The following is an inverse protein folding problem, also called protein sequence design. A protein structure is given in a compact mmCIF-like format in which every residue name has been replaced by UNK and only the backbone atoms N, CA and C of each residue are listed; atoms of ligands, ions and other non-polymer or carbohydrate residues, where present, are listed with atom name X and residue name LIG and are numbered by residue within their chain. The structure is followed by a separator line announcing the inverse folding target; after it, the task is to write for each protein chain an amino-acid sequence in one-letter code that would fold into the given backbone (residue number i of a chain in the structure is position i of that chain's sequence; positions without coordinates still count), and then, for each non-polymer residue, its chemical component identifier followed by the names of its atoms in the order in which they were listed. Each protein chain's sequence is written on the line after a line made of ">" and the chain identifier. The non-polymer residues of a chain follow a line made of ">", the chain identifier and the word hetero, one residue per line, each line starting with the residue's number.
data_IF_399209964913
#
_entry.id   IF_399209964913
#
_cell.length_a   1.000
_cell.length_b   1.000
_cell.length_c   1.000
_cell.angle_alpha   90.00
_cell.angle_beta   90.00
_cell.angle_gamma   90.00
#
_symmetry.space_group_name_H-M   'P 1'
#
loop_
_entity.id
_entity.type
_entity.pdbx_description
1 polymer ?
#
# COMPACT_ATOMS: atom_id res chain seq x y z
N UNK A 1 13.75 8.50 -26.32
CA UNK A 1 12.69 8.89 -27.73
C UNK A 1 12.74 7.50 -28.85
N UNK A 2 12.06 7.11 -28.85
CA UNK A 2 11.79 6.07 -29.55
C UNK A 2 11.27 6.61 -31.16
N UNK A 3 12.40 7.45 -32.57
CA UNK A 3 11.52 7.27 -33.38
C UNK A 3 10.54 6.25 -34.03
N UNK A 4 9.55 5.62 -33.81
CA UNK A 4 8.49 4.97 -34.43
C UNK A 4 9.22 5.11 -35.92
N UNK A 5 8.98 4.16 -36.68
CA UNK A 5 9.22 4.08 -38.23
C UNK A 5 8.42 5.15 -38.83
N UNK A 6 8.43 6.30 -39.46
CA UNK A 6 7.38 7.06 -40.14
C UNK A 6 6.45 6.38 -41.29
N UNK A 7 7.01 5.10 -41.84
CA UNK A 7 6.48 3.90 -42.20
C UNK A 7 5.18 3.27 -42.01
N UNK A 8 4.95 3.80 -40.65
CA UNK A 8 4.02 3.07 -39.89
C UNK A 8 3.03 3.84 -39.65
N UNK A 9 3.03 5.17 -39.85
CA UNK A 9 2.24 6.20 -39.14
C UNK A 9 1.40 6.13 -40.25
N UNK A 10 -0.16 6.24 -40.34
CA UNK A 10 -0.94 6.74 -41.29
C UNK A 10 -1.17 8.52 -40.95
N UNK A 11 -0.11 9.63 -41.85
CA UNK A 11 -0.10 10.77 -41.53
C UNK A 11 -1.59 11.74 -41.55
N UNK A 12 -2.50 11.23 -42.44
CA UNK A 12 -3.69 11.97 -42.61
C UNK A 12 -4.95 11.32 -41.08
N UNK A 13 -4.64 10.45 -41.01
CA UNK A 13 -5.03 10.03 -39.78
C UNK A 13 -4.77 10.85 -38.33
N UNK A 14 -3.11 10.93 -38.35
CA UNK A 14 -2.28 11.57 -37.08
C UNK A 14 -2.93 13.41 -37.14
N UNK A 15 -2.95 14.00 -38.39
CA UNK A 15 -3.40 14.77 -38.31
C UNK A 15 -4.55 15.49 -37.98
N UNK A 16 -5.88 14.53 -38.13
CA UNK A 16 -7.24 14.73 -37.64
C UNK A 16 -7.23 14.78 -35.95
N UNK A 17 -6.04 14.54 -35.27
CA UNK A 17 -5.92 15.02 -33.71
C UNK A 17 -5.01 16.21 -33.65
N UNK A 18 -6.03 17.26 -32.75
CA UNK A 18 -5.18 18.18 -32.38
C UNK A 18 -3.83 18.11 -31.97
N UNK A 19 -2.77 18.94 -32.65
CA UNK A 19 -1.11 18.46 -32.22
C UNK A 19 -1.17 19.65 -31.31
N UNK A 20 -1.91 19.08 -29.91
CA UNK A 20 -1.07 20.34 -28.46
C UNK A 20 -0.24 19.80 -27.77
N UNK A 21 0.68 21.16 -27.24
CA UNK A 21 1.21 20.54 -26.34
C UNK A 21 1.32 20.19 -25.20
N UNK A 22 -0.18 20.20 -25.05
CA UNK A 22 -0.94 19.65 -23.68
C UNK A 22 -2.57 18.83 -23.97
N UNK A 23 -2.34 17.81 -23.87
CA UNK A 23 -3.90 17.02 -25.22
C UNK A 23 -4.65 17.39 -23.95
N UNK A 24 -5.90 18.38 -24.58
CA UNK A 24 -7.54 18.74 -23.71
C UNK A 24 -8.01 17.18 -23.41
N UNK A 25 -7.52 16.05 -23.34
CA UNK A 25 -8.35 14.85 -22.86
C UNK A 25 -7.41 14.72 -21.64
N UNK A 26 -6.24 14.68 -21.01
CA UNK A 26 -5.45 14.82 -20.12
C UNK A 26 -5.09 16.16 -19.08
N UNK A 27 -5.35 17.65 -20.03
CA UNK A 27 -5.08 18.55 -19.09
C UNK A 27 -6.77 19.40 -19.46
N UNK A 28 -6.86 20.34 -18.29
CA UNK A 28 -7.57 21.09 -18.35
C UNK A 28 -6.76 22.40 -19.21
N UNK A 29 -7.77 23.66 -19.06
CA UNK A 29 -7.93 24.88 -20.22
C UNK A 29 -6.51 25.20 -19.47
N UNK A 30 -6.40 25.49 -18.22
CA UNK A 30 -5.22 26.14 -17.49
C UNK A 30 -3.83 25.77 -17.48
N UNK A 31 -3.92 24.53 -17.64
CA UNK A 31 -2.74 23.67 -18.42
C UNK A 31 -2.41 22.56 -16.67
N UNK A 32 -3.46 22.60 -15.99
CA UNK A 32 -3.76 21.94 -14.94
C UNK A 32 -3.85 20.12 -15.32
N UNK A 33 -3.33 18.76 -15.04
CA UNK A 33 -3.58 18.14 -15.08
C UNK A 33 -4.93 17.22 -14.54
N UNK A 34 -5.61 16.43 -14.93
CA UNK A 34 -6.83 15.91 -14.64
C UNK A 34 -6.92 14.82 -13.79
N UNK A 35 -6.65 15.16 -12.37
CA UNK A 35 -6.81 14.32 -11.54
C UNK A 35 -8.31 13.75 -11.25
N UNK A 36 -8.47 12.88 -10.91
CA UNK A 36 -9.01 11.56 -10.24
C UNK A 36 -9.72 12.32 -8.92
N UNK A 37 -11.03 12.62 -8.60
CA UNK A 37 -11.78 13.25 -7.12
C UNK A 37 -11.71 11.75 -5.88
N UNK A 38 -11.79 10.76 -6.71
CA UNK A 38 -11.66 9.47 -5.51
C UNK A 38 -11.27 8.55 -6.62
N UNK A 39 -10.06 7.66 -6.12
CA UNK A 39 -9.45 6.44 -6.67
C UNK A 39 -10.14 5.03 -5.63
N UNK A 40 -11.15 5.01 -4.58
CA UNK A 40 -11.46 4.64 -4.14
C UNK A 40 -13.13 3.97 -4.55
N UNK A 41 -13.95 4.52 -6.16
CA UNK A 41 -14.84 4.21 -6.69
C UNK A 41 -14.72 2.77 -6.85
N UNK A 42 -13.52 2.38 -7.81
CA UNK A 42 -13.58 1.23 -7.92
C UNK A 42 -13.59 0.02 -7.06
N UNK A 43 -12.85 0.42 -6.32
CA UNK A 43 -13.13 -0.61 -4.83
C UNK A 43 -14.07 -0.79 -4.13
N UNK A 44 -14.88 0.30 -4.14
CA UNK A 44 -16.42 0.35 -3.69
C UNK A 44 -17.41 -0.28 -4.49
N UNK A 45 -16.88 -0.31 -5.71
CA UNK A 45 -17.92 -1.13 -6.96
C UNK A 45 -17.59 -2.69 -7.44
N UNK A 46 -16.23 -2.85 -7.12
CA UNK A 46 -15.55 -4.59 -6.92
C UNK A 46 -15.81 -5.25 -5.91
N UNK A 47 -15.66 -4.73 -4.67
CA UNK A 47 -15.11 -5.47 -3.82
C UNK A 47 -16.43 -6.44 -3.63
N UNK A 48 -16.36 -7.31 -2.56
CA UNK A 48 -17.31 -8.45 -2.11
C UNK A 48 -16.65 -8.32 -0.94
N UNK A 49 -17.44 -8.19 0.27
CA UNK A 49 -17.41 -8.71 1.71
C UNK A 49 -18.29 -9.93 1.81
N UNK A 50 -17.50 -10.12 3.24
CA UNK A 50 -18.28 -11.51 3.69
C UNK A 50 -17.64 -11.80 4.86
N UNK A 51 -18.91 -12.28 6.17
CA UNK A 51 -18.54 -12.12 7.21
C UNK A 51 -17.85 -12.42 7.97
N UNK A 52 -16.89 -11.85 8.81
CA UNK A 52 -15.61 -11.95 9.46
C UNK A 52 -15.94 -13.15 10.36
N UNK A 53 -17.20 -13.85 10.69
CA UNK A 53 -17.33 -14.56 11.65
C UNK A 53 -17.07 -16.02 10.64
N UNK A 54 -17.00 -15.88 9.44
CA UNK A 54 -17.16 -17.11 8.18
C UNK A 54 -15.70 -17.40 8.08
N UNK A 55 -14.66 -16.39 8.11
CA UNK A 55 -13.49 -16.31 7.83
C UNK A 55 -12.78 -17.12 8.82
N UNK A 56 -12.02 -18.38 8.73
CA UNK A 56 -10.90 -18.68 9.76
C UNK A 56 -9.80 -17.96 9.81
N UNK A 57 -9.03 -17.84 11.36
CA UNK A 57 -8.02 -16.85 11.61
C UNK A 57 -6.79 -17.31 10.58
N UNK A 58 -5.87 -15.88 10.48
CA UNK A 58 -5.07 -16.22 9.46
C UNK A 58 -4.20 -16.77 9.61
N UNK A 59 -2.98 -17.61 9.14
CA UNK A 59 -1.88 -18.10 9.29
C UNK A 59 -0.84 -16.90 9.12
N UNK A 60 -1.19 -15.82 8.03
CA UNK A 60 -0.24 -14.49 8.21
C UNK A 60 -0.58 -13.26 8.28
N UNK A 61 -0.99 -12.34 8.75
CA UNK A 61 -1.31 -10.86 8.74
C UNK A 61 -0.11 -9.92 8.07
N UNK A 62 -0.61 -9.44 7.37
CA UNK A 62 0.57 -8.42 6.41
C UNK A 62 0.04 -6.67 6.66
N UNK A 63 0.48 -6.20 7.37
CA UNK A 63 0.11 -5.05 7.83
C UNK A 63 0.77 -3.97 7.27
N UNK A 64 0.16 -2.92 6.33
CA UNK A 64 0.34 -1.74 5.86
C UNK A 64 0.88 -0.86 7.38
N UNK A 65 2.16 -0.60 7.13
CA UNK A 65 2.78 -0.01 8.30
C UNK A 65 2.01 1.48 8.29
N UNK A 66 2.07 2.22 7.29
CA UNK A 66 1.47 3.86 7.01
C UNK A 66 0.29 3.76 7.38
N UNK A 67 -0.52 2.58 6.38
CA UNK A 67 -1.87 2.80 7.32
C UNK A 67 -1.98 2.69 8.54
N UNK A 68 -1.44 1.96 9.32
CA UNK A 68 -1.46 1.74 10.40
C UNK A 68 -1.02 2.71 11.45
N UNK A 69 -0.14 3.69 10.83
CA UNK A 69 0.14 5.08 12.18
C UNK A 69 -1.07 5.67 11.45
N UNK A 70 -1.89 5.76 10.74
CA UNK A 70 -2.44 6.61 10.29
C UNK A 70 -4.01 6.39 10.95
N UNK A 71 -4.25 5.29 10.48
CA UNK A 71 -5.75 4.83 10.98
C UNK A 71 -5.83 4.42 12.50
N UNK A 72 -4.96 3.60 12.78
CA UNK A 72 -5.41 2.08 13.89
C UNK A 72 -4.65 3.12 15.43
N UNK A 73 -3.37 3.41 15.19
CA UNK A 73 -2.56 3.54 16.31
C UNK A 73 -3.05 5.50 16.79
N UNK A 74 -3.56 4.96 18.39
CA UNK A 74 -3.50 6.42 19.08
C UNK A 74 -2.14 6.86 19.17
N UNK A 75 -2.46 8.47 18.80
CA UNK A 75 -1.12 9.29 18.90
C UNK A 75 -1.44 9.96 19.97
N UNK A 76 -0.24 10.11 20.97
CA UNK A 76 -0.23 10.92 22.26
C UNK A 76 -0.29 12.24 21.86
N UNK A 77 -1.03 12.89 22.37
CA UNK A 77 -0.81 14.66 22.45
C UNK A 77 0.41 15.47 23.10
N UNK A 78 0.38 14.13 23.95
CA UNK A 78 1.74 14.72 25.18
C UNK A 78 2.31 13.21 25.39
N UNK A 79 3.25 13.27 25.24
CA UNK A 79 4.06 12.13 25.01
C UNK A 79 5.44 11.87 24.30
N UNK A 80 6.15 10.87 24.47
CA UNK A 80 7.42 10.46 24.11
C UNK A 80 7.38 9.48 22.93
N UNK A 81 8.02 9.30 22.28
CA UNK A 81 8.34 8.49 21.30
C UNK A 81 7.93 7.14 21.46
N UNK A 82 8.89 6.45 22.71
CA UNK A 82 8.61 5.44 23.36
C UNK A 82 6.92 4.77 23.68
N UNK A 83 6.18 5.97 24.25
CA UNK A 83 4.55 5.48 24.11
C UNK A 83 3.80 5.27 23.20
N UNK A 84 4.13 6.12 21.53
CA UNK A 84 3.93 5.37 20.38
C UNK A 84 4.21 4.41 20.15
N UNK A 85 5.69 4.04 20.27
CA UNK A 85 5.99 2.11 19.96
C UNK A 85 5.03 1.43 20.96
N UNK A 86 4.56 1.65 22.50
CA UNK A 86 4.12 0.47 23.25
C UNK A 86 2.69 0.68 22.24
N UNK A 87 2.00 1.82 22.26
CA UNK A 87 1.03 1.56 21.34
C UNK A 87 0.86 0.48 20.19
N UNK A 88 2.00 1.06 19.64
CA UNK A 88 1.98 -0.05 17.59
C UNK A 88 2.52 -1.56 18.67
N UNK A 89 3.30 -1.66 19.54
CA UNK A 89 3.71 -2.96 19.73
C UNK A 89 2.56 -3.79 20.32
N UNK A 90 1.15 -2.96 20.95
CA UNK A 90 0.23 -3.70 21.74
C UNK A 90 -0.45 -4.30 20.34
N UNK A 91 -0.80 -3.80 19.55
CA UNK A 91 -1.17 -3.50 18.18
C UNK A 91 -0.95 -4.79 17.58
N UNK A 92 0.43 -4.74 17.26
CA UNK A 92 1.00 -5.87 16.73
C UNK A 92 0.99 -7.18 17.15
N UNK A 93 1.14 -7.21 18.52
CA UNK A 93 0.89 -8.43 19.59
C UNK A 93 -0.35 -8.62 19.76
N UNK A 94 -1.26 -8.02 18.94
CA UNK A 94 -2.96 -8.55 19.13
C UNK A 94 -2.86 -9.50 17.89
N UNK A 95 -1.95 -9.76 16.98
CA UNK A 95 -2.26 -10.42 15.60
C UNK A 95 -1.14 -11.95 16.02
N UNK A 96 0.12 -11.39 16.32
CA UNK A 96 1.31 -12.26 16.42
C UNK A 96 1.17 -13.27 17.46
N UNK A 97 0.36 -13.11 18.21
CA UNK A 97 -0.46 -14.47 19.64
C UNK A 97 -0.76 -15.75 18.48
N UNK A 98 -1.05 -15.42 17.15
CA UNK A 98 -1.84 -16.85 16.70
C UNK A 98 -1.58 -16.33 15.02
N UNK A 99 -0.74 -15.00 14.50
CA UNK A 99 -0.38 -15.83 13.55
C UNK A 99 0.98 -15.22 13.04
N UNK A 100 1.78 -15.09 11.72
CA UNK A 100 3.06 -14.41 11.86
C UNK A 100 2.50 -12.88 11.20
N UNK A 101 3.62 -12.51 11.53
CA UNK A 101 3.34 -11.27 10.99
C UNK A 101 4.08 -10.25 10.13
N UNK A 102 3.81 -10.04 9.22
CA UNK A 102 4.25 -8.91 8.04
C UNK A 102 3.77 -7.16 8.10
N UNK A 103 5.20 -6.52 9.09
CA UNK A 103 4.63 -5.12 8.87
C UNK A 103 6.02 -4.12 7.72
N UNK A 104 4.68 -3.76 7.07
CA UNK A 104 5.28 -3.25 5.83
C UNK A 104 5.21 -1.69 5.77
N UNK A 105 6.37 -1.22 5.57
CA UNK A 105 6.51 0.63 5.03
C UNK A 105 7.17 0.72 4.20
N UNK A 106 6.44 2.31 3.51
CA UNK A 106 7.19 2.50 2.50
C UNK A 106 8.62 2.85 2.61
N UNK A 107 9.63 2.77 1.97
CA UNK A 107 11.06 3.08 1.97
C UNK A 107 11.14 4.88 1.17
N UNK A 108 11.37 6.13 1.84
CA UNK A 108 11.46 6.95 1.54
C UNK A 108 12.96 7.38 0.93
N UNK A 109 13.15 7.73 -0.35
CA UNK A 109 14.36 8.09 -0.87
C UNK A 109 14.16 9.75 -1.02
N UNK A 110 15.29 10.32 -1.29
CA UNK A 110 15.17 11.49 -1.87
C UNK A 110 14.70 11.98 -3.01
N UNK A 111 15.01 10.89 -3.68
CA UNK A 111 14.91 10.60 -5.72
C UNK A 111 13.20 10.09 -5.87
N UNK A 112 12.52 9.99 -5.46
CA UNK A 112 11.33 9.30 -6.09
C UNK A 112 10.23 10.05 -6.65
N UNK A 113 9.67 9.49 -7.32
CA UNK A 113 8.69 10.66 -8.46
C UNK A 113 7.27 10.90 -7.31
N UNK A 114 7.48 10.01 -6.29
CA UNK A 114 6.19 11.05 -5.95
C UNK A 114 7.14 11.94 -4.76
N UNK A 115 8.01 12.57 -4.92
CA UNK A 115 8.80 13.40 -3.75
C UNK A 115 8.61 14.34 -4.60
N UNK A 116 8.19 14.75 -6.22
CA UNK A 116 7.41 16.07 -6.41
C UNK A 116 6.61 16.45 -6.43
N UNK A 117 5.20 15.35 -6.41
CA UNK A 117 4.09 15.69 -5.83
C UNK A 117 3.88 15.64 -4.49
N UNK A 118 4.56 15.60 -3.45
CA UNK A 118 4.53 15.43 -2.34
C UNK A 118 5.13 17.40 -1.74
N UNK A 119 6.04 17.28 -2.72
CA UNK A 119 7.30 18.40 -2.70
C UNK A 119 5.92 20.06 -2.86
N UNK A 120 5.13 19.66 -3.72
CA UNK A 120 4.05 20.65 -4.59
C UNK A 120 3.38 20.99 -3.34
N UNK A 121 2.84 19.36 -2.05
CA UNK A 121 2.18 19.81 -1.26
C UNK A 121 2.21 20.89 -0.24
N UNK A 122 3.39 20.86 0.18
CA UNK A 122 4.14 21.30 1.22
C UNK A 122 5.20 22.85 1.30
N UNK A 123 4.18 23.25 1.08
CA UNK A 123 4.74 25.08 0.61
C UNK A 123 5.03 25.44 1.93
N UNK A 124 5.43 24.68 3.38
CA UNK A 124 6.14 25.02 4.15
C UNK A 124 7.70 24.62 4.61
N UNK A 125 8.06 25.26 5.09
CA UNK A 125 9.82 25.02 5.20
C UNK A 125 9.76 24.13 6.43
N UNK A 126 8.95 23.08 6.85
CA UNK A 126 9.29 21.99 7.75
C UNK A 126 10.31 21.60 8.26
N UNK A 127 11.02 22.12 9.45
CA UNK A 127 12.01 21.95 9.89
C UNK A 127 11.78 20.34 10.25
N UNK A 128 13.11 19.43 9.57
CA UNK A 128 12.82 17.95 10.39
C UNK A 128 12.96 17.77 11.48
N UNK A 129 12.86 17.52 12.01
CA UNK A 129 12.77 16.82 13.91
C UNK A 129 13.69 15.80 13.82
N UNK A 130 14.44 15.62 14.86
CA UNK A 130 15.63 15.03 15.60
C UNK A 130 14.85 14.08 16.37
N UNK A 131 14.52 12.77 16.23
CA UNK A 131 13.62 11.54 17.03
C UNK A 131 14.84 11.00 17.52
N UNK A 132 14.30 10.43 19.34
CA UNK A 132 14.63 9.39 19.85
C UNK A 132 13.67 9.19 20.93
N UNK A 133 14.07 8.21 20.97
CA UNK A 133 13.03 7.07 21.96
C UNK A 133 12.24 7.54 23.11
N UNK A 134 13.17 8.41 23.91
CA UNK A 134 12.77 8.63 24.92
C UNK A 134 12.37 10.48 25.16
N UNK A 135 12.36 11.08 23.74
CA UNK A 135 12.31 11.84 23.16
C UNK A 135 10.65 12.04 22.98
N UNK A 136 10.55 13.85 22.89
CA UNK A 136 9.15 14.11 22.76
C UNK A 136 8.29 13.72 21.45
N UNK A 137 7.14 13.31 21.46
CA UNK A 137 6.73 12.92 20.20
C UNK A 137 6.35 14.24 19.40
N UNK A 138 6.73 14.28 18.09
CA UNK A 138 5.89 15.89 17.63
C UNK A 138 4.36 15.60 17.23
N UNK A 139 3.71 16.36 17.08
CA UNK A 139 2.49 16.21 16.67
C UNK A 139 2.27 15.25 15.52
N UNK A 140 1.29 14.32 15.04
CA UNK A 140 0.90 13.22 14.19
C UNK A 140 1.28 14.55 12.87
N UNK A 141 0.44 15.54 12.04
CA UNK A 141 0.63 16.47 11.22
C UNK A 141 1.88 16.48 10.39
N UNK A 142 2.54 17.03 11.70
CA UNK A 142 4.33 17.06 11.90
C UNK A 142 5.03 16.33 11.37
N UNK A 143 5.19 14.98 12.48
CA UNK A 143 6.04 14.17 11.86
C UNK A 143 5.45 13.08 10.73
N UNK A 144 4.42 13.50 10.24
CA UNK A 144 3.97 12.52 8.97
C UNK A 144 3.84 13.44 7.95
N UNK A 145 4.33 14.70 7.71
CA UNK A 145 4.24 15.89 6.80
C UNK A 145 5.55 15.38 6.36
N UNK A 146 6.73 15.48 7.38
CA UNK A 146 8.01 15.69 6.74
C UNK A 146 8.84 14.24 6.59
N UNK A 147 8.76 14.37 5.06
CA UNK A 147 9.80 12.78 4.55
C UNK A 147 10.64 12.16 5.65
N UNK A 148 11.90 12.98 5.97
CA UNK A 148 12.90 13.02 7.18
C UNK A 148 12.60 12.46 8.58
N UNK A 149 11.63 13.33 8.92
CA UNK A 149 11.17 12.69 10.40
C UNK A 149 9.97 11.55 10.25
N UNK A 150 9.82 11.27 9.19
CA UNK A 150 8.76 9.88 8.93
C UNK A 150 9.81 8.67 9.15
N UNK A 151 10.91 9.24 8.16
CA UNK A 151 11.55 8.33 8.09
C UNK A 151 12.38 7.88 9.11
N UNK A 152 12.84 8.71 10.19
CA UNK A 152 13.67 8.74 11.49
C UNK A 152 12.58 7.66 12.18
N UNK A 153 11.24 7.94 11.88
CA UNK A 153 10.39 7.03 13.07
C UNK A 153 9.71 6.04 12.58
N UNK A 154 10.16 5.49 11.24
CA UNK A 154 9.93 4.31 10.53
C UNK A 154 11.48 3.42 11.29
N UNK A 155 12.35 4.16 11.32
CA UNK A 155 13.65 3.28 11.94
C UNK A 155 13.52 3.24 12.93
N UNK A 156 13.00 3.67 14.09
CA UNK A 156 13.11 3.68 15.46
C UNK A 156 12.07 2.97 15.60
N UNK A 157 10.58 2.74 14.60
CA UNK A 157 9.60 1.89 15.29
C UNK A 157 10.50 -0.13 14.73
N UNK A 158 10.74 0.37 13.80
CA UNK A 158 11.57 -1.47 12.95
C UNK A 158 12.43 -1.67 14.34
N UNK A 159 13.75 -1.05 14.58
CA UNK A 159 14.38 -1.45 15.35
C UNK A 159 13.82 -2.13 16.66
N UNK A 160 13.17 -1.26 17.36
CA UNK A 160 12.49 -1.38 18.77
C UNK A 160 11.68 -2.00 18.78
N UNK A 161 10.27 -2.47 17.46
CA UNK A 161 9.44 -3.52 17.67
C UNK A 161 10.90 -4.78 17.33
N UNK A 162 11.46 -4.67 16.35
CA UNK A 162 12.37 -6.17 16.33
C UNK A 162 13.37 -7.03 17.72
N UNK A 163 13.54 -5.77 18.56
CA UNK A 163 14.24 -6.40 19.56
C UNK A 163 13.17 -6.30 20.88
N UNK A 164 12.18 -5.91 20.65
CA UNK A 164 10.94 -6.40 21.75
C UNK A 164 10.09 -7.94 21.54
N UNK A 165 9.99 -7.85 20.27
CA UNK A 165 9.82 -9.43 19.65
C UNK A 165 10.73 -10.05 19.88
N UNK A 166 11.64 -10.28 20.04
CA UNK A 166 13.10 -11.35 19.93
C UNK A 166 13.25 -11.39 21.69
N UNK A 167 13.10 -10.48 22.84
CA UNK A 167 13.13 -10.21 23.51
C UNK A 167 11.75 -11.40 24.63
N UNK A 168 10.34 -11.21 23.65
CA UNK A 168 9.62 -11.90 24.37
C UNK A 168 9.65 -13.39 23.51
N UNK A 169 10.33 -13.75 22.78
CA UNK A 169 10.14 -15.19 21.51
C UNK A 169 9.13 -15.42 21.28
N UNK A 170 8.37 -15.09 20.52
CA UNK A 170 7.65 -15.29 20.34
C UNK A 170 7.42 -16.42 19.41
N UNK A 171 6.58 -17.36 19.40
CA UNK A 171 6.58 -18.68 18.30
C UNK A 171 6.40 -18.22 16.69
N UNK A 172 5.16 -17.24 16.71
CA UNK A 172 4.99 -16.88 15.51
C UNK A 172 6.24 -15.70 14.81
N UNK A 173 6.19 -15.73 13.55
CA UNK A 173 7.48 -14.95 12.87
C UNK A 173 7.10 -13.33 12.80
N UNK A 174 8.06 -12.78 13.10
CA UNK A 174 7.64 -11.22 12.93
C UNK A 174 8.79 -10.44 11.94
N UNK A 175 7.77 -10.12 10.83
CA UNK A 175 8.32 -9.68 9.83
C UNK A 175 8.83 -8.45 9.44
N UNK A 176 9.54 -7.34 9.73
CA UNK A 176 9.43 -6.01 9.51
C UNK A 176 10.52 -5.46 8.30
N UNK A 177 9.62 -4.98 7.24
CA UNK A 177 10.02 -4.51 6.09
C UNK A 177 10.22 -2.79 6.11
N UNK A 178 11.69 -2.53 5.79
CA UNK A 178 11.31 -0.61 6.53
C UNK A 178 12.80 -0.25 4.95
N UNK A 179 13.37 0.29 5.84
CA UNK A 179 14.31 1.49 5.08
C UNK A 179 15.25 0.49 3.94
N UNK A 180 15.68 -0.72 4.70
CA UNK A 180 16.70 -1.67 3.85
C UNK A 180 15.84 -2.81 3.21
N UNK A 181 16.14 -2.82 1.76
CA UNK A 181 15.77 -3.96 0.78
C UNK A 181 15.40 -5.18 1.45
N UNK A 182 16.06 -6.05 2.42
CA UNK A 182 15.95 -6.86 2.69
C UNK A 182 15.22 -6.94 3.95
N UNK A 183 14.06 -7.33 3.88
CA UNK A 183 13.49 -7.74 5.58
C UNK A 183 13.80 -8.31 6.56
N UNK A 184 13.87 -8.33 7.94
CA UNK A 184 14.32 -8.42 8.70
C UNK A 184 13.15 -9.67 9.70
N UNK A 185 13.44 -10.52 9.98
CA UNK A 185 12.40 -11.66 10.75
C UNK A 185 13.30 -12.14 12.02
N UNK A 186 11.78 -11.80 13.22
CA UNK A 186 12.52 -11.84 14.22
C UNK A 186 11.32 -13.24 14.56
N UNK A 187 12.38 -14.30 15.27
CA UNK A 187 11.31 -15.56 15.61
C UNK A 187 12.22 -16.18 16.51
N UNK A 188 11.61 -17.10 17.99
CA UNK A 188 12.05 -17.99 18.77
C UNK A 188 13.48 -16.86 19.78
N UNK A 189 13.25 -15.55 19.82
CA UNK A 189 14.32 -14.97 20.17
C UNK A 189 15.78 -14.58 18.99
N UNK A 190 15.40 -15.23 17.52
CA UNK A 190 16.48 -14.71 16.96
C UNK A 190 16.37 -13.59 16.26
N UNK A 191 16.78 -13.20 15.71
CA UNK A 191 16.96 -12.56 13.96
C UNK A 191 17.42 -12.64 12.78
N UNK A 192 17.21 -12.76 11.74
CA UNK A 192 17.32 -13.46 10.64
C UNK A 192 17.01 -11.97 9.78
N UNK A 193 17.90 -12.20 8.36
CA UNK A 193 17.68 -11.22 7.52
C UNK A 193 16.65 -12.44 6.46
N UNK A 194 15.77 -11.92 5.84
CA UNK A 194 14.51 -12.54 4.91
C UNK A 194 15.22 -12.05 3.42
N UNK A 195 16.43 -12.60 2.94
CA UNK A 195 16.84 -12.13 1.68
C UNK A 195 15.65 -12.41 0.57
N UNK A 196 15.20 -13.51 0.48
CA UNK A 196 14.05 -14.16 -0.45
C UNK A 196 12.95 -13.17 -0.29
N UNK A 197 12.74 -12.15 0.67
CA UNK A 197 11.57 -11.32 0.83
C UNK A 197 12.59 -10.22 0.14
N UNK A 198 13.32 -9.79 -0.18
CA UNK A 198 14.18 -9.22 -0.60
C UNK A 198 13.35 -8.15 -2.07
N UNK A 199 13.00 -6.94 -2.08
CA UNK A 199 11.91 -6.20 -2.60
C UNK A 199 13.43 -4.91 -3.32
N UNK A 200 13.09 -4.45 -4.38
CA UNK A 200 13.53 -3.19 -4.95
C UNK A 200 12.28 -2.14 -5.22
N UNK A 201 11.16 -2.37 -4.98
CA UNK A 201 10.21 -1.63 -5.11
C UNK A 201 9.92 -0.87 -3.37
N UNK A 202 9.90 0.84 -3.77
CA UNK A 202 9.81 1.67 -2.62
C UNK A 202 8.61 1.71 -1.70
N UNK A 203 7.62 1.72 -2.16
CA UNK A 203 6.24 1.63 -1.95
C UNK A 203 5.89 0.39 -1.58
N UNK A 204 5.23 0.29 -0.67
CA UNK A 204 4.55 -0.84 0.69
C UNK A 204 3.27 -1.17 -0.36
N UNK A 205 2.61 -0.40 -1.13
CA UNK A 205 1.87 -0.99 -2.08
C UNK A 205 2.15 -2.15 -3.03
N UNK A 206 3.29 -1.99 -3.43
CA UNK A 206 4.01 -3.13 -4.13
C UNK A 206 4.26 -4.08 -3.72
N UNK A 207 5.05 -3.47 -2.41
CA UNK A 207 5.75 -4.73 -1.23
C UNK A 207 4.73 -5.95 -1.10
N UNK A 208 3.65 -5.21 -0.37
CA UNK A 208 2.95 -6.32 0.48
C UNK A 208 2.38 -7.47 -0.26
N UNK A 209 1.57 -7.25 -2.19
CA UNK A 209 1.42 -8.18 -2.77
C UNK A 209 2.63 -9.21 -3.19
N UNK A 210 3.76 -8.72 -2.90
CA UNK A 210 5.00 -9.96 -2.75
C UNK A 210 5.32 -10.09 -1.52
N UNK A 211 4.87 -9.69 -0.77
CA UNK A 211 4.94 -10.54 0.54
C UNK A 211 3.89 -11.68 0.87
N UNK A 212 2.61 -10.96 0.71
CA UNK A 212 1.16 -11.74 0.28
C UNK A 212 1.98 -13.80 -0.64
N UNK A 213 2.55 -12.96 -1.91
CA UNK A 213 2.99 -14.30 -2.67
C UNK A 213 4.01 -15.01 -2.29
N UNK A 214 5.21 -14.83 -1.43
CA UNK A 214 6.03 -15.26 -0.15
C UNK A 214 5.25 -16.17 0.66
N UNK A 215 4.85 -15.82 1.48
CA UNK A 215 3.72 -16.58 2.29
C UNK A 215 2.80 -17.71 1.83
N UNK A 216 2.21 -17.30 0.29
CA UNK A 216 1.72 -18.45 0.09
C UNK A 216 2.62 -19.23 -0.80
N UNK A 217 3.74 -19.19 -1.22
CA UNK A 217 4.70 -19.90 -1.61
C UNK A 217 5.35 -21.24 -0.62
N UNK A 218 5.07 -20.59 1.33
CA UNK A 218 5.48 -20.91 2.09
C UNK A 218 4.59 -21.70 2.40
N UNK A 219 3.15 -21.91 1.60
CA UNK A 219 2.02 -22.71 1.89
C UNK A 219 1.03 -22.36 3.19
N UNK A 220 1.12 -20.87 2.82
CA UNK A 220 0.12 -20.78 4.46
C UNK A 220 -1.21 -20.53 3.37
N UNK A 221 -2.42 -20.81 4.30
CA UNK A 221 -3.61 -21.19 3.89
C UNK A 221 -5.02 -20.06 3.75
N UNK A 222 -4.30 -18.98 4.87
CA UNK A 222 -5.15 -17.97 5.37
C UNK A 222 -4.66 -16.66 5.34
N UNK A 223 -4.60 -15.96 4.99
CA UNK A 223 -3.75 -14.92 4.98
C UNK A 223 -4.70 -13.04 5.04
N UNK A 224 -3.92 -12.54 5.63
CA UNK A 224 -5.10 -11.18 6.54
C UNK A 224 -4.32 -9.76 5.87
N UNK A 225 -4.61 -9.50 4.94
CA UNK A 225 -3.82 -7.80 4.58
C UNK A 225 -4.69 -6.93 4.79
N UNK A 226 -4.08 -6.59 6.17
CA UNK A 226 -4.36 -5.14 7.05
C UNK A 226 -4.08 -4.04 6.49
N UNK A 227 -5.09 -2.98 5.06
CA UNK A 227 -4.50 -2.16 4.47
C UNK A 227 -6.45 -1.84 3.74
N UNK A 228 -6.03 -0.15 3.91
CA UNK A 228 -7.52 0.47 3.25
C UNK A 228 -6.90 0.91 2.36
N UNK A 229 -6.11 0.50 1.71
CA UNK A 229 -5.31 1.35 0.23
C UNK A 229 -6.04 0.80 -1.04
N UNK A 230 -6.81 1.37 -2.38
CA UNK A 230 -7.48 1.10 -3.29
C UNK A 230 -6.74 0.47 -4.13
N UNK A 231 -4.87 0.70 -3.89
CA UNK A 231 -4.36 0.15 -5.00
C UNK A 231 -3.81 -1.28 -4.69
N UNK A 232 -3.58 -1.34 -3.55
CA UNK A 232 -3.16 -2.45 -2.84
C UNK A 232 -3.96 -3.49 -3.06
N UNK A 233 -5.75 -2.86 -3.24
CA UNK A 233 -6.88 -4.15 -3.58
C UNK A 233 -6.91 -4.49 -5.08
N UNK A 234 -6.27 -4.21 -5.78
CA UNK A 234 -6.39 -3.59 -7.05
C UNK A 234 -5.43 -4.64 -7.68
N UNK A 235 -4.01 -4.92 -7.14
CA UNK A 235 -2.66 -5.37 -7.27
C UNK A 235 -3.09 -6.86 -6.35
N UNK A 236 -3.55 -7.11 -5.54
CA UNK A 236 -4.11 -8.05 -4.78
C UNK A 236 -5.13 -8.93 -5.65
N UNK A 237 -5.91 -8.48 -6.31
CA UNK A 237 -7.17 -8.78 -7.51
C UNK A 237 -6.43 -9.58 -8.47
N UNK A 238 -5.69 -8.53 -9.26
CA UNK A 238 -4.61 -8.58 -10.37
C UNK A 238 -4.19 -10.03 -10.28
N UNK A 239 -2.99 -9.83 -8.94
CA UNK A 239 -1.98 -11.29 -8.75
C UNK A 239 -2.50 -12.51 -8.19
N UNK A 240 -3.64 -12.79 -7.58
CA UNK A 240 -4.74 -13.34 -7.28
C UNK A 240 -5.34 -14.08 -8.80
N UNK A 241 -5.73 -13.26 -9.84
CA UNK A 241 -5.70 -13.75 -10.63
C UNK A 241 -4.56 -14.78 -11.75
N UNK A 242 -3.48 -13.46 -11.90
CA UNK A 242 -2.22 -13.96 -12.78
C UNK A 242 -1.90 -14.91 -12.51
N UNK A 243 -0.88 -14.99 -10.77
CA UNK A 243 -0.67 -15.95 -10.41
C UNK A 243 -1.37 -17.62 -9.98
N UNK A 244 -3.02 -17.28 -10.01
CA UNK A 244 -3.53 -18.40 -10.07
C UNK A 244 -3.41 -18.98 -8.39
N UNK A 245 -3.44 -18.02 -7.66
CA UNK A 245 -3.23 -18.09 -6.00
C UNK A 245 -4.55 -19.30 -5.34
N UNK A 246 -4.04 -19.72 -4.30
CA UNK A 246 -5.18 -21.04 -4.16
C UNK A 246 -5.67 -20.61 -2.81
N UNK A 247 -4.87 -20.05 -1.77
CA UNK A 247 -4.71 -19.35 -0.52
C UNK A 247 -5.99 -18.50 -0.28
N UNK A 248 -6.56 -18.50 1.00
CA UNK A 248 -7.16 -17.46 0.98
C UNK A 248 -6.85 -15.91 1.70
N UNK A 249 -6.79 -14.96 0.53
CA UNK A 249 -6.35 -13.65 0.90
C UNK A 249 -7.44 -12.52 1.19
N UNK A 250 -7.78 -12.34 2.26
CA UNK A 250 -8.68 -11.37 2.59
C UNK A 250 -7.91 -10.20 3.11
N UNK A 251 -8.59 -8.45 2.54
CA UNK A 251 -8.42 -7.65 3.26
C UNK A 251 -9.31 -6.99 4.11
N UNK A 252 -9.08 -6.12 4.94
CA UNK A 252 -9.37 -5.93 6.23
C UNK A 252 -8.92 -4.24 6.66
N UNK A 253 -10.06 -3.62 7.24
CA UNK A 253 -9.37 -2.13 7.69
C UNK A 253 -8.65 -2.52 8.76
N UNK A 254 -8.24 -0.98 9.14
CA UNK A 254 -7.44 -1.43 10.88
C UNK A 254 -8.47 -1.50 12.06
N UNK A 255 -9.93 -1.38 11.66
CA UNK A 255 -10.96 -1.22 12.87
C UNK A 255 -10.84 -2.73 13.66
N UNK A 256 -10.97 -2.81 14.87
CA UNK A 256 -11.28 -3.99 15.69
C UNK A 256 -12.80 -4.29 15.41
N UNK A 257 -13.34 -4.17 15.34
CA UNK A 257 -15.10 -4.17 15.31
C UNK A 257 -15.95 -4.80 13.65
N UNK A 258 -14.70 -4.64 12.60
CA UNK A 258 -15.01 -5.07 11.49
C UNK A 258 -16.00 -6.25 11.51
N UNK A 259 -17.15 -6.53 11.17
CA UNK A 259 -18.22 -7.56 10.82
C UNK A 259 -17.49 -8.17 9.91
N UNK A 260 -17.25 -7.64 8.37
CA UNK A 260 -17.11 -7.61 7.28
C UNK A 260 -15.75 -7.29 6.71
N UNK A 261 -15.18 -8.35 5.86
CA UNK A 261 -14.21 -8.72 5.54
C UNK A 261 -14.20 -8.82 3.81
N UNK A 262 -12.77 -7.83 3.12
CA UNK A 262 -13.30 -7.82 1.89
C UNK A 262 -12.20 -9.38 1.67
N UNK A 263 -13.37 -10.33 0.67
CA UNK A 263 -12.58 -11.33 -0.25
C UNK A 263 -12.05 -11.09 -1.14
N UNK A 264 -10.71 -11.38 -1.58
CA UNK A 264 -10.43 -11.58 -2.51
C UNK A 264 -10.22 -12.07 -3.82
N UNK A 265 -10.99 -13.66 -3.46
CA UNK A 265 -11.11 -14.83 -4.45
C UNK A 265 -12.74 -14.29 -4.57
N UNK A 266 -13.33 -14.55 -4.23
CA UNK A 266 -14.80 -14.23 -4.55
C UNK A 266 -15.23 -12.66 -5.30
N UNK A 267 -13.93 -11.48 -5.49
CA UNK A 267 -14.26 -10.67 -5.97
C UNK A 267 -13.54 -10.88 -7.31
N UNK A 268 -12.59 -11.93 -7.29
CA UNK A 268 -12.35 -11.83 -8.47
C UNK A 268 -12.84 -12.91 -9.39
N UNK A 269 -13.54 -13.74 -8.57
CA UNK A 269 -14.77 -14.55 -9.23
C UNK A 269 -15.89 -14.17 -10.08
N UNK A 270 -16.39 -12.75 -9.26
CA UNK A 270 -17.68 -12.56 -9.58
C UNK A 270 -16.96 -11.39 -10.36
N UNK A 271 -16.02 -11.03 -10.96
CA UNK A 271 -15.29 -9.84 -12.03
C UNK A 271 -15.06 -10.01 -12.58
N UNK A 272 -14.38 -12.10 -13.16
CA UNK A 272 -13.52 -12.72 -14.18
C UNK A 272 -13.02 -11.62 -15.57
N UNK A 273 -14.52 -11.56 -15.95
CA UNK A 273 -14.24 -10.14 -16.90
C UNK A 273 -13.48 -8.91 -17.16
N UNK A 274 -13.48 -8.44 -16.07
CA UNK A 274 -12.72 -6.96 -16.03
C UNK A 274 -11.49 -6.95 -15.46
N UNK A 275 -11.15 -8.49 -14.61
CA UNK A 275 -9.48 -8.37 -13.78
C UNK A 275 -8.82 -8.27 -14.65
N UNK A 276 -8.55 -8.96 -15.73
CA UNK A 276 -7.35 -9.29 -17.09
C UNK A 276 -6.92 -7.05 -17.38
N UNK A 277 -7.84 -6.62 -17.37
CA UNK A 277 -7.73 -5.05 -17.60
C UNK A 277 -7.92 -3.92 -16.41
N UNK A 278 -8.05 -4.47 -15.00
CA UNK A 278 -8.11 -3.90 -14.24
C UNK A 278 -7.22 -2.08 -13.43
N UNK A 279 -5.91 -3.08 -13.80
CA UNK A 279 -5.08 -2.11 -13.54
C UNK A 279 -4.96 -1.21 -14.80
N UNK A 280 -4.83 -1.57 -15.98
CA UNK A 280 -5.04 -0.57 -16.74
C UNK A 280 -6.25 0.30 -17.23
N UNK A 281 -7.80 -0.14 -16.72
CA UNK A 281 -9.10 0.49 -15.96
C UNK A 281 -8.48 1.49 -15.17
N UNK A 282 -7.78 1.34 -14.01
CA UNK A 282 -7.66 2.12 -13.17
C UNK A 282 -6.35 3.21 -13.56
N UNK A 283 -5.20 2.97 -14.07
CA UNK A 283 -4.31 4.20 -14.85
C UNK A 283 -4.65 5.17 -15.92
N UNK A 284 -6.22 4.43 -16.30
CA UNK A 284 -6.44 5.85 -17.66
C UNK A 284 -7.67 6.15 -16.74
N UNK A 285 -8.09 5.96 -15.81
CA UNK A 285 -9.38 6.82 -15.25
C UNK A 285 -8.81 7.55 -14.04
N UNK A 286 -7.77 7.43 -14.04
CA UNK A 286 -6.94 8.21 -12.97
C UNK A 286 -6.44 7.89 -11.93
N UNK A 287 -4.95 7.71 -11.34
CA UNK A 287 -4.82 7.66 -9.97
C UNK A 287 -3.79 8.51 -9.37
N UNK A 288 -2.72 8.55 -8.21
CA UNK A 288 -2.27 9.35 -7.57
C UNK A 288 -1.22 10.08 -8.38
N UNK A 289 -0.44 9.09 -9.70
CA UNK A 289 -0.09 9.85 -10.43
C UNK A 289 -0.03 10.27 -11.62
N UNK A 290 -1.21 9.62 -12.11
CA UNK A 290 -1.51 9.89 -13.59
C UNK A 290 -3.17 10.43 -13.76
N UNK A 291 -3.37 11.15 -14.39
CA UNK A 291 -4.03 12.21 -15.02
C UNK A 291 -5.70 11.26 -15.36
N UNK A 292 -6.61 11.31 -15.18
CA UNK A 292 -7.57 10.90 -16.21
C UNK A 292 -8.04 11.17 -17.13
N UNK A 293 -8.51 10.18 -18.08
CA UNK A 293 -9.00 10.78 -19.48
C UNK A 293 -9.93 11.74 -19.12
N UNK A 294 -10.75 12.85 -19.67
CA UNK A 294 -11.73 13.50 -20.02
C UNK A 294 -12.97 12.64 -20.01
N UNK A 295 -13.97 13.22 -19.37
CA UNK A 295 -15.42 12.33 -19.19
C UNK A 295 -15.24 10.81 -19.15
N UNK A 296 -13.81 10.57 -18.68
CA UNK A 296 -13.96 8.61 -18.50
C UNK A 296 -13.60 8.33 -17.29
N UNK A 297 -14.41 8.85 -16.36
CA UNK A 297 -14.50 8.22 -14.66
C UNK A 297 -14.51 6.61 -14.62
N UNK A 298 -13.92 6.43 -13.62
CA UNK A 298 -14.15 4.90 -13.12
C UNK A 298 -14.98 3.92 -12.96
N UNK A 299 -16.31 4.33 -12.90
CA UNK A 299 -17.46 4.06 -13.09
C UNK A 299 -17.70 3.54 -14.36
N UNK A 300 -17.65 4.64 -15.22
CA UNK A 300 -17.83 4.84 -16.81
C UNK A 300 -17.57 3.37 -17.52
N UNK A 301 -15.61 3.39 -16.81
CA UNK A 301 -15.01 2.23 -17.34
C UNK A 301 -15.11 0.51 -17.14
N UNK A 302 -15.64 0.82 -15.94
CA UNK A 302 -16.18 -0.49 -15.54
C UNK A 302 -17.26 -0.86 -16.16
N UNK A 303 -18.37 -0.02 -16.24
CA UNK A 303 -20.00 -0.71 -17.12
C UNK A 303 -19.38 -0.73 -19.03
N UNK A 304 -18.20 -0.17 -19.67
CA UNK A 304 -18.07 -0.38 -20.90
C UNK A 304 -17.85 -2.02 -21.13
N UNK A 305 -17.91 -2.77 -19.81
CA UNK A 305 -17.40 -4.36 -19.43
C UNK A 305 -18.77 -5.30 -19.51
N UNK A 306 -19.90 -4.77 -18.60
CA UNK A 306 -20.93 -5.49 -18.80
C UNK A 306 -21.44 -5.39 -19.98
#
# INVERSE_FOLDING_TARGET
>A
MYLISIDRIDLERLFQFELASKPASLFKENGEARYTKSKSVIQRKLKVDVSSRTVSKPDVAVIDGGGMLHAAIYWPTEGIVKDLIDGIEKYVCSFINFADVYLVFDRYFEFSIKSDTRTERINSLLRAHTLSLEGPLPRKDTCMSSNETKEQLINIISKELSDRMRTKKFTHKFVVTSKQPVPVETQYGQMSERVDLKSDYDEADYIIPQQVNAAINENCQSIFVICIDTDVFLLLCHHFFTRKWTSNVNMKDFTSDTTTITCIRSTVERHQAIIPYLLACHSLTGCDTVPNLHNIGKSKALSCHQ
#
